data_IF_041456549695
#
_entry.id   IF_041456549695
#
_cell.length_a   1.000
_cell.length_b   1.000
_cell.length_c   1.000
_cell.angle_alpha   90.00
_cell.angle_beta   90.00
_cell.angle_gamma   90.00
#
_symmetry.space_group_name_H-M   'P 1'
#
loop_
_entity.id
_entity.type
_entity.pdbx_description
1 polymer ?
#
# COMPACT_ATOMS: atom_id res chain seq x y z
N UNK A 1 5.87 -12.61 32.14
CA UNK A 1 5.04 -12.78 32.77
C UNK A 1 5.33 -11.80 33.88
N UNK A 2 3.95 -10.53 33.60
CA UNK A 2 4.15 -9.37 34.78
C UNK A 2 4.18 -10.58 36.61
N UNK A 3 5.03 -10.46 37.21
CA UNK A 3 4.81 -11.17 38.40
C UNK A 3 4.36 -10.22 39.56
N UNK A 4 3.69 -8.96 39.05
CA UNK A 4 3.57 -8.18 40.15
C UNK A 4 1.97 -7.34 39.58
N UNK A 5 0.92 -6.94 40.71
CA UNK A 5 -0.09 -6.38 40.37
C UNK A 5 0.10 -4.96 39.92
N UNK A 6 -0.56 -4.64 38.81
CA UNK A 6 -0.50 -3.05 38.51
C UNK A 6 -1.67 -2.07 38.87
N UNK A 7 -1.45 -1.39 39.88
CA UNK A 7 -2.77 -0.56 39.86
C UNK A 7 -3.46 0.01 38.62
N UNK A 8 -4.83 -0.09 38.38
CA UNK A 8 -5.68 0.43 37.10
C UNK A 8 -5.88 1.74 36.90
N UNK A 9 -5.28 2.59 38.13
CA UNK A 9 -4.97 3.78 38.41
C UNK A 9 -4.12 4.46 37.82
N UNK A 10 -2.63 3.62 37.51
CA UNK A 10 -1.51 3.66 37.49
C UNK A 10 -1.19 3.79 35.77
N UNK A 11 -2.66 2.79 35.14
CA UNK A 11 -2.41 2.70 33.48
C UNK A 11 -2.88 3.51 32.82
N UNK A 12 -2.31 4.13 31.27
CA UNK A 12 -3.17 5.30 30.74
C UNK A 12 -4.76 4.79 30.24
N UNK A 13 -5.30 6.02 30.46
CA UNK A 13 -7.04 5.87 30.29
C UNK A 13 -7.20 4.86 29.28
N UNK A 14 -6.72 4.81 27.72
CA UNK A 14 -6.54 4.03 27.31
C UNK A 14 -6.86 1.97 27.36
N UNK A 15 -5.59 1.99 28.07
CA UNK A 15 -5.26 1.03 28.37
C UNK A 15 -6.37 0.32 29.54
N UNK A 16 -7.01 1.46 30.56
CA UNK A 16 -8.32 1.45 31.29
C UNK A 16 -9.23 1.02 30.91
N UNK A 17 -9.74 1.54 29.80
CA UNK A 17 -10.98 1.20 28.80
C UNK A 17 -10.96 0.09 27.72
N UNK A 18 -9.80 -0.04 27.71
CA UNK A 18 -9.54 -1.81 27.19
C UNK A 18 -9.47 -2.70 28.10
N UNK A 19 -8.97 -2.66 28.97
CA UNK A 19 -9.63 -3.11 30.20
C UNK A 19 -10.84 -3.98 30.95
N UNK A 20 -11.79 -2.46 30.89
CA UNK A 20 -13.03 -2.45 30.93
C UNK A 20 -13.89 -3.27 29.95
N UNK A 21 -13.27 -2.74 29.04
CA UNK A 21 -14.20 -3.58 27.52
C UNK A 21 -13.79 -5.54 27.68
N UNK A 22 -12.73 -5.61 27.81
CA UNK A 22 -12.37 -6.99 27.83
C UNK A 22 -12.69 -8.10 29.06
N UNK A 23 -13.27 -6.95 30.24
CA UNK A 23 -13.89 -7.68 31.56
C UNK A 23 -15.67 -7.80 30.98
N UNK A 24 -16.09 -7.22 30.54
CA UNK A 24 -17.57 -6.91 29.31
C UNK A 24 -17.66 -7.91 28.99
N UNK A 25 -16.94 -8.42 28.37
CA UNK A 25 -16.60 -9.23 27.15
C UNK A 25 -16.40 -10.71 27.81
N UNK A 26 -15.90 -10.93 28.94
CA UNK A 26 -15.95 -11.79 29.97
C UNK A 26 -14.85 -12.90 29.63
N UNK A 27 -13.58 -12.10 28.91
CA UNK A 27 -12.30 -12.63 28.33
C UNK A 27 -11.39 -12.11 29.56
N UNK A 28 -10.46 -12.89 29.88
CA UNK A 28 -9.94 -12.89 30.91
C UNK A 28 -8.30 -12.61 30.85
N UNK A 29 -7.95 -12.59 29.06
CA UNK A 29 -6.25 -12.21 29.24
C UNK A 29 -6.94 -10.74 28.25
N UNK A 30 -6.03 -9.66 28.06
CA UNK A 30 -5.42 -8.86 27.25
C UNK A 30 -4.06 -8.23 27.41
N UNK A 31 -3.98 -8.55 26.02
CA UNK A 31 -2.51 -8.15 25.59
C UNK A 31 -2.19 -6.70 25.06
N UNK A 32 -1.30 -6.05 25.56
CA UNK A 32 -1.17 -4.33 25.01
C UNK A 32 0.66 -4.40 24.79
N UNK A 33 0.86 -3.95 23.45
CA UNK A 33 2.06 -3.93 22.92
C UNK A 33 3.32 -3.14 24.90
N UNK A 34 2.48 -1.80 24.62
CA UNK A 34 3.68 -1.02 26.11
C UNK A 34 3.31 -1.86 27.61
N UNK A 35 2.80 -3.21 27.12
CA UNK A 35 2.82 -3.91 28.36
C UNK A 35 3.93 -5.16 28.61
N UNK A 36 3.72 -5.81 27.64
CA UNK A 36 3.89 -7.15 26.92
C UNK A 36 5.40 -7.45 26.31
N UNK A 37 5.50 -5.93 26.17
CA UNK A 37 7.03 -5.77 25.25
C UNK A 37 7.82 -4.74 26.35
N UNK A 38 9.17 -5.14 26.61
CA UNK A 38 10.10 -4.45 27.47
C UNK A 38 10.12 -3.22 26.24
N UNK A 39 9.90 -2.27 26.93
CA UNK A 39 10.21 -0.60 26.54
C UNK A 39 11.90 -0.68 26.93
N UNK A 40 12.25 0.52 25.79
CA UNK A 40 13.06 1.12 26.12
C UNK A 40 14.39 0.87 25.10
N UNK A 41 15.77 1.43 25.78
CA UNK A 41 17.06 1.04 24.60
C UNK A 41 17.86 0.20 25.11
N UNK A 42 17.66 -0.44 26.22
CA UNK A 42 18.58 -1.76 26.89
C UNK A 42 18.47 -2.67 25.89
N UNK A 43 19.84 -3.56 25.93
CA UNK A 43 19.84 -4.71 25.24
C UNK A 43 19.15 -5.68 25.19
N UNK A 44 18.16 -5.82 26.35
CA UNK A 44 17.09 -6.66 26.78
C UNK A 44 16.06 -6.21 26.10
N UNK A 45 15.48 -5.01 26.08
CA UNK A 45 14.60 -4.55 25.53
C UNK A 45 14.59 -4.89 23.97
N UNK A 46 15.42 -4.26 23.34
CA UNK A 46 16.32 -4.34 21.73
C UNK A 46 15.98 -6.09 21.95
N UNK A 47 16.23 -6.89 22.37
CA UNK A 47 16.15 -8.21 22.30
C UNK A 47 14.54 -9.03 21.96
N UNK A 48 14.31 -8.79 23.08
CA UNK A 48 12.26 -8.68 23.06
C UNK A 48 12.14 -8.16 22.15
N UNK A 49 12.19 -7.22 21.93
CA UNK A 49 11.42 -6.37 20.42
C UNK A 49 11.57 -7.49 19.14
N UNK A 50 12.99 -7.65 18.96
CA UNK A 50 13.45 -8.40 18.02
C UNK A 50 12.17 -9.81 18.07
N UNK A 51 12.57 -10.47 19.14
CA UNK A 51 11.53 -11.63 19.24
C UNK A 51 10.06 -11.36 19.27
N UNK A 52 9.39 -10.30 19.88
CA UNK A 52 7.84 -10.28 20.06
C UNK A 52 7.52 -9.48 18.71
N UNK A 53 8.47 -8.52 18.04
CA UNK A 53 7.86 -8.20 16.52
C UNK A 53 7.63 -9.39 15.58
N UNK A 54 8.58 -10.27 15.27
CA UNK A 54 8.20 -12.03 14.64
C UNK A 54 7.18 -12.20 14.85
N UNK A 55 6.18 -12.23 16.30
CA UNK A 55 5.37 -12.61 16.83
C UNK A 55 3.98 -12.13 16.87
N UNK A 56 4.25 -10.86 16.75
CA UNK A 56 3.28 -10.15 16.12
C UNK A 56 1.61 -10.50 15.28
N UNK A 57 2.42 -10.80 14.14
CA UNK A 57 1.34 -11.97 13.56
C UNK A 57 0.71 -12.87 13.91
N UNK A 58 1.25 -13.87 14.93
CA UNK A 58 0.54 -14.93 15.65
C UNK A 58 -0.34 -14.42 16.20
N UNK A 59 -0.01 -12.80 17.29
CA UNK A 59 -0.89 -12.18 18.15
C UNK A 59 -2.18 -12.16 17.78
N UNK A 60 -1.92 -11.12 16.77
CA UNK A 60 -3.40 -10.64 16.00
C UNK A 60 -4.01 -11.89 15.68
N UNK A 61 -3.23 -12.56 14.22
CA UNK A 61 -4.07 -14.16 14.76
C UNK A 61 -5.31 -14.58 15.13
N UNK A 62 -4.29 -14.84 16.49
CA UNK A 62 -4.99 -15.82 17.30
C UNK A 62 -5.91 -15.61 18.39
N UNK A 63 -5.42 -13.92 18.47
CA UNK A 63 -6.69 -13.17 19.43
C UNK A 63 -8.21 -13.39 18.84
N UNK A 64 -8.62 -13.82 20.57
CA UNK A 64 -9.95 -13.68 20.49
C UNK A 64 -10.89 -12.67 19.85
N UNK A 65 -10.61 -11.66 20.26
CA UNK A 65 -10.80 -10.26 19.55
C UNK A 65 -9.20 -9.14 19.19
N UNK A 66 -10.11 -8.15 18.70
CA UNK A 66 -8.68 -7.20 18.83
C UNK A 66 -9.39 -5.66 18.42
N UNK A 67 -9.04 -4.73 19.94
CA UNK A 67 -9.80 -3.72 19.95
C UNK A 67 -8.99 -2.26 19.16
N UNK A 68 -10.02 -1.59 18.34
CA UNK A 68 -9.22 -0.47 17.86
C UNK A 68 -9.58 0.89 18.70
N UNK A 69 -8.76 1.53 19.01
CA UNK A 69 -9.45 2.87 19.76
C UNK A 69 -8.84 3.98 18.81
N UNK A 70 -9.97 4.19 17.49
CA UNK A 70 -9.76 5.40 16.78
C UNK A 70 -9.93 6.31 17.26
N UNK A 71 -10.54 6.80 18.13
CA UNK A 71 -11.06 8.23 18.92
C UNK A 71 -9.66 8.66 19.81
N UNK A 72 -8.76 7.66 20.06
CA UNK A 72 -8.04 8.32 21.00
C UNK A 72 -6.66 8.76 19.99
N UNK A 73 -6.21 9.88 20.61
CA UNK A 73 -5.28 10.60 19.95
C UNK A 73 -3.42 10.06 20.45
N UNK A 74 -4.04 9.05 21.41
CA UNK A 74 -2.90 8.81 22.30
C UNK A 74 -2.87 8.06 23.65
N UNK A 75 -2.53 7.34 24.08
CA UNK A 75 -2.84 6.57 25.05
C UNK A 75 -3.42 6.69 26.45
N UNK A 76 -3.24 8.41 26.71
CA UNK A 76 -3.92 8.81 27.90
C UNK A 76 -5.41 9.49 27.57
N UNK A 77 -5.68 9.30 26.07
CA UNK A 77 -7.06 10.13 25.51
C UNK A 77 -8.06 9.21 26.23
N UNK A 78 -8.07 7.97 26.06
CA UNK A 78 -9.44 7.07 26.65
C UNK A 78 -10.24 6.38 25.45
N UNK A 79 -10.53 5.70 25.56
CA UNK A 79 -11.90 5.41 24.56
C UNK A 79 -12.94 6.13 24.62
N UNK A 80 -13.17 7.59 23.92
CA UNK A 80 -14.11 8.25 23.82
C UNK A 80 -15.73 8.25 23.38
N UNK A 81 -15.83 6.83 22.74
CA UNK A 81 -17.35 6.12 22.80
C UNK A 81 -17.65 5.16 23.70
N UNK A 82 -18.39 5.66 24.82
CA UNK A 82 -19.39 4.89 25.29
C UNK A 82 -20.67 5.64 25.37
N UNK A 83 -20.50 6.77 24.47
CA UNK A 83 -22.40 7.11 24.61
C UNK A 83 -22.87 6.97 23.41
N UNK A 84 -23.68 6.68 23.13
CA UNK A 84 -24.92 6.56 21.63
C UNK A 84 -24.76 7.58 20.86
N UNK A 85 -24.14 7.70 19.55
CA UNK A 85 -24.44 7.87 18.60
C UNK A 85 -25.95 8.29 18.51
N UNK A 86 -26.24 8.94 17.94
CA UNK A 86 -27.73 9.55 17.82
C UNK A 86 -27.97 9.52 16.53
N UNK A 87 -27.08 9.70 15.44
CA UNK A 87 -27.52 9.81 14.24
C UNK A 87 -27.43 8.20 13.51
N UNK A 88 -28.70 7.51 12.77
CA UNK A 88 -29.17 6.55 12.23
C UNK A 88 -29.20 7.53 10.78
N UNK A 89 -28.22 6.57 9.50
CA UNK A 89 -28.39 6.20 8.07
C UNK A 89 -29.30 5.58 7.68
N UNK A 90 -29.90 6.27 6.79
CA UNK A 90 -31.02 5.81 6.22
C UNK A 90 -30.44 4.99 4.55
N UNK A 91 -30.35 4.08 4.32
CA UNK A 91 -30.58 3.81 2.88
C UNK A 91 -31.04 4.37 1.70
N UNK A 92 -31.41 4.72 0.55
CA UNK A 92 -32.13 5.68 -0.34
C UNK A 92 -32.50 3.98 -1.03
N UNK A 93 -33.45 4.77 -2.34
CA UNK A 93 -34.02 3.62 -2.45
C UNK A 93 -33.33 3.67 -4.05
N UNK A 94 -33.14 2.11 -4.53
CA UNK A 94 -32.22 1.89 -5.68
C UNK A 94 -33.28 2.62 -7.24
N UNK A 95 -34.05 2.70 -7.46
CA UNK A 95 -34.62 4.07 -8.45
C UNK A 95 -34.20 4.74 -8.83
N UNK A 96 -32.99 5.41 -7.54
CA UNK A 96 -32.96 6.54 -8.03
C UNK A 96 -31.12 6.46 -8.68
N UNK A 97 -30.78 4.98 -8.78
CA UNK A 97 -28.80 5.09 -9.22
C UNK A 97 -29.36 4.65 -10.88
N UNK A 98 -29.72 5.44 -11.63
CA UNK A 98 -29.74 5.63 -13.16
C UNK A 98 -28.22 5.94 -13.65
N UNK A 99 -27.02 6.59 -12.73
CA UNK A 99 -26.27 7.56 -13.36
C UNK A 99 -24.90 6.87 -12.42
N UNK A 100 -24.41 6.14 -13.01
CA UNK A 100 -23.04 6.07 -12.65
C UNK A 100 -22.90 5.39 -10.78
N UNK A 101 -22.49 3.78 -10.98
CA UNK A 101 -22.29 2.95 -10.03
C UNK A 101 -23.34 2.59 -9.18
N UNK A 102 -23.08 0.97 -9.03
CA UNK A 102 -24.48 0.02 -8.44
C UNK A 102 -24.30 0.61 -7.11
N UNK A 103 -23.79 1.57 -6.36
CA UNK A 103 -23.57 1.91 -5.37
C UNK A 103 -25.03 1.95 -4.57
N UNK A 104 -25.37 1.54 -3.84
CA UNK A 104 -26.31 1.88 -2.62
C UNK A 104 -25.86 3.53 -1.83
N UNK A 105 -26.70 4.25 -2.49
CA UNK A 105 -26.60 5.71 -1.40
C UNK A 105 -27.32 6.05 -0.20
N UNK A 106 -26.56 6.18 1.18
CA UNK A 106 -26.85 6.86 2.09
C UNK A 106 -26.96 8.21 2.84
N UNK A 107 -27.97 8.30 3.59
CA UNK A 107 -28.06 9.91 3.99
C UNK A 107 -28.22 9.39 5.65
N UNK A 108 -27.30 10.59 6.25
CA UNK A 108 -27.47 10.93 7.86
C UNK A 108 -26.06 11.81 7.89
N UNK A 109 -26.19 12.08 9.48
CA UNK A 109 -25.40 13.23 9.82
C UNK A 109 -23.97 12.86 9.76
N UNK A 110 -23.13 13.44 9.36
CA UNK A 110 -21.95 13.72 8.78
C UNK A 110 -21.81 12.03 7.84
N UNK A 111 -22.47 11.97 6.75
CA UNK A 111 -22.16 10.95 6.19
C UNK A 111 -20.86 10.59 5.30
N UNK A 112 -19.87 11.70 5.18
CA UNK A 112 -18.52 11.69 4.98
C UNK A 112 -17.58 10.96 5.88
N UNK A 113 -18.17 10.49 7.22
CA UNK A 113 -17.37 9.57 8.31
C UNK A 113 -18.06 8.03 7.90
N UNK A 114 -19.37 7.52 7.37
CA UNK A 114 -19.52 6.49 7.11
C UNK A 114 -18.81 5.96 6.19
N UNK A 115 -18.41 6.59 4.73
CA UNK A 115 -17.77 6.26 3.57
C UNK A 115 -16.39 6.14 3.93
N UNK A 116 -15.86 7.07 5.18
CA UNK A 116 -14.52 6.92 5.41
C UNK A 116 -13.96 6.59 7.11
N UNK A 117 -14.77 5.73 7.78
CA UNK A 117 -14.61 5.30 9.25
C UNK A 117 -13.12 4.71 9.78
N UNK A 118 -12.45 5.25 8.60
CA UNK A 118 -11.18 4.70 9.21
C UNK A 118 -10.24 6.13 8.99
N UNK A 119 -10.44 7.12 8.13
CA UNK A 119 -9.22 8.39 8.25
C UNK A 119 -9.29 9.03 9.43
N UNK A 120 -8.83 8.52 10.45
CA UNK A 120 -8.10 9.28 11.72
C UNK A 120 -7.11 8.43 12.23
N UNK A 121 -5.71 8.84 13.06
CA UNK A 121 -4.29 8.92 13.62
C UNK A 121 -4.48 7.40 14.00
N UNK A 122 -4.89 6.24 14.53
CA UNK A 122 -4.81 4.93 14.61
C UNK A 122 -4.52 4.60 13.26
N UNK A 123 -5.68 4.35 12.36
CA UNK A 123 -5.04 3.55 10.97
C UNK A 123 -4.37 4.61 10.23
N UNK A 124 -3.70 5.67 10.46
CA UNK A 124 -2.79 6.03 9.86
C UNK A 124 -1.10 5.92 10.36
N UNK A 125 -0.99 4.94 11.27
CA UNK A 125 0.60 3.94 11.73
C UNK A 125 0.26 2.67 10.55
N UNK A 126 1.77 2.97 9.85
CA UNK A 126 1.63 1.88 9.26
C UNK A 126 1.66 0.48 9.97
N UNK A 127 2.09 0.41 10.96
CA UNK A 127 2.22 -0.84 12.01
C UNK A 127 0.16 -1.79 11.88
N UNK A 128 -0.38 -0.32 12.19
CA UNK A 128 -1.88 -1.25 12.61
C UNK A 128 -2.59 -1.70 11.45
N UNK A 129 -2.04 -1.17 10.33
CA UNK A 129 -2.32 -2.10 9.23
C UNK A 129 -2.35 -3.50 9.79
N UNK A 130 -1.26 -4.23 9.31
CA UNK A 130 -0.69 -5.40 10.29
C UNK A 130 -1.88 -6.11 11.32
N UNK A 131 -2.41 -4.81 12.20
CA UNK A 131 -3.20 -5.46 13.49
C UNK A 131 -4.19 -5.68 12.94
N UNK A 132 -4.86 -4.75 12.29
CA UNK A 132 -6.07 -4.85 11.71
C UNK A 132 -6.51 -5.74 10.74
N UNK A 133 -5.34 -6.00 9.72
CA UNK A 133 -5.85 -7.16 8.41
C UNK A 133 -5.67 -8.92 8.97
N UNK A 134 -5.24 -8.80 10.27
CA UNK A 134 -4.22 -9.90 10.48
C UNK A 134 -5.58 -10.35 11.81
N UNK A 135 -6.17 -9.55 12.38
CA UNK A 135 -7.06 -10.03 13.61
C UNK A 135 -8.20 -10.53 12.80
N UNK A 136 -8.87 -11.96 13.34
CA UNK A 136 -9.80 -12.62 13.03
C UNK A 136 -11.12 -11.86 13.60
N UNK A 137 -11.13 -11.67 14.49
CA UNK A 137 -12.31 -10.65 14.72
C UNK A 137 -11.60 -9.07 15.43
N UNK A 138 -12.25 -8.01 14.60
CA UNK A 138 -11.54 -6.57 15.15
C UNK A 138 -12.97 -5.64 15.37
N UNK A 139 -13.00 -4.85 16.45
CA UNK A 139 -13.85 -4.05 16.98
C UNK A 139 -13.21 -2.49 17.25
N UNK A 140 -13.79 -1.41 16.41
CA UNK A 140 -13.33 -0.43 16.44
C UNK A 140 -14.07 0.75 17.11
N UNK A 141 -13.83 1.54 17.75
CA UNK A 141 -14.53 2.38 18.49
C UNK A 141 -14.02 3.81 17.91
N UNK A 142 -14.84 4.26 16.72
CA UNK A 142 -14.53 5.25 15.78
C UNK A 142 -15.05 6.72 16.13
N UNK A 143 -14.96 7.85 15.48
CA UNK A 143 -15.83 9.15 16.09
C UNK A 143 -17.17 8.95 15.26
N UNK A 144 -17.65 8.03 14.83
CA UNK A 144 -19.29 7.73 13.88
C UNK A 144 -19.92 6.78 14.48
N UNK A 145 -19.08 5.84 15.36
CA UNK A 145 -19.60 5.00 16.35
C UNK A 145 -18.44 3.52 16.55
N UNK A 146 -19.14 2.61 17.06
CA UNK A 146 -18.75 1.25 16.41
C UNK A 146 -18.39 0.13 15.46
N UNK A 147 -17.89 -0.31 14.90
CA UNK A 147 -17.72 -0.80 14.07
C UNK A 147 -17.21 -2.16 14.16
N UNK A 148 -17.48 -3.41 13.94
CA UNK A 148 -17.03 -4.58 13.92
C UNK A 148 -16.51 -5.23 12.68
N UNK A 149 -15.98 -6.09 12.83
CA UNK A 149 -15.38 -6.98 11.37
C UNK A 149 -14.34 -7.82 11.30
N UNK A 150 -15.35 -8.81 10.98
CA UNK A 150 -14.68 -10.31 10.11
C UNK A 150 -15.19 -11.07 9.21
N UNK A 151 -14.42 -11.86 8.46
CA UNK A 151 -14.83 -11.99 7.17
C UNK A 151 -15.50 -12.87 7.26
N UNK A 152 -16.94 -12.80 7.60
CA UNK A 152 -18.30 -12.68 7.11
C UNK A 152 -19.22 -11.66 7.31
N UNK A 153 -18.93 -11.03 8.41
CA UNK A 153 -19.60 -9.71 7.98
C UNK A 153 -18.78 -8.98 8.42
N UNK A 154 -19.47 -7.01 8.58
CA UNK A 154 -18.87 -6.12 8.83
C UNK A 154 -20.25 -4.85 9.40
N UNK A 155 -19.96 -4.73 10.56
CA UNK A 155 -21.61 -4.05 11.08
C UNK A 155 -21.10 -2.73 11.97
N UNK A 156 -21.54 -1.55 11.62
CA UNK A 156 -21.68 -1.04 12.54
C UNK A 156 -23.12 -0.46 13.08
N UNK A 157 -22.48 0.42 14.13
CA UNK A 157 -23.50 0.35 15.68
C UNK A 157 -24.69 1.87 14.99
N UNK A 158 -24.33 1.91 14.23
CA UNK A 158 -25.33 3.36 13.59
C UNK A 158 -25.64 2.74 12.50
N UNK A 159 -26.15 2.10 11.39
CA UNK A 159 -25.95 1.73 10.30
C UNK A 159 -26.74 0.10 10.06
N UNK A 160 -28.00 0.07 10.37
CA UNK A 160 -29.14 -1.08 10.67
C UNK A 160 -29.02 -1.74 9.38
N UNK A 161 -28.78 -1.21 8.15
CA UNK A 161 -28.65 -1.93 6.43
C UNK A 161 -27.49 -1.38 5.69
N UNK A 162 -26.25 -1.46 6.29
CA UNK A 162 -25.06 -1.07 5.28
C UNK A 162 -24.83 -2.54 4.39
N UNK A 163 -25.16 -3.19 3.75
CA UNK A 163 -24.84 -4.23 3.04
C UNK A 163 -23.05 -4.16 2.62
N UNK A 164 -21.90 -4.03 3.29
CA UNK A 164 -20.53 -3.54 3.59
C UNK A 164 -20.31 -4.71 2.18
N UNK A 165 -20.60 -5.59 1.71
CA UNK A 165 -20.36 -6.61 1.22
C UNK A 165 -19.22 -6.45 -0.28
N UNK A 166 -19.70 -4.81 -0.48
CA UNK A 166 -19.88 -4.56 -2.29
C UNK A 166 -19.05 -3.51 -2.17
N UNK A 167 -17.59 -3.38 -0.96
CA UNK A 167 -16.59 -1.70 -1.08
C UNK A 167 -15.64 -3.00 -1.50
N UNK A 168 -15.38 -3.38 -2.83
CA UNK A 168 -14.37 -3.99 -3.33
C UNK A 168 -13.02 -3.42 -2.87
N UNK A 169 -12.66 -1.71 -2.79
CA UNK A 169 -12.11 -0.67 -2.28
C UNK A 169 -11.66 -0.52 -0.81
N UNK A 170 -12.30 -1.48 0.01
CA UNK A 170 -11.91 -1.32 1.50
C UNK A 170 -11.62 -3.17 1.76
N UNK A 171 -10.48 -3.33 1.49
CA UNK A 171 -9.76 -4.77 1.63
C UNK A 171 -10.29 -5.19 3.37
N UNK A 172 -11.41 -4.89 3.78
CA UNK A 172 -11.50 -5.47 5.42
C UNK A 172 -12.62 -6.20 5.25
N UNK A 173 -12.44 -7.24 4.16
CA UNK A 173 -13.04 -9.08 4.24
C UNK A 173 -11.95 -10.15 4.62
N UNK A 174 -11.26 -9.76 4.52
CA UNK A 174 -9.78 -10.81 4.98
C UNK A 174 -9.18 -10.55 3.42
N UNK A 175 -7.83 -11.46 3.71
CA UNK A 175 -7.26 -12.02 2.45
C UNK A 175 -8.76 -13.04 2.01
N UNK A 176 -8.45 -13.61 0.73
CA UNK A 176 -9.95 -14.08 -0.15
C UNK A 176 -8.67 -15.73 0.41
N UNK A 177 -9.32 -16.46 0.27
CA UNK A 177 -8.65 -18.26 0.62
C UNK A 177 -7.46 -18.20 -0.80
N UNK A 178 -7.40 -17.88 -1.57
CA UNK A 178 -6.69 -17.38 -3.00
C UNK A 178 -6.45 -16.42 -3.06
N UNK A 179 -5.58 -15.53 -2.55
CA UNK A 179 -5.41 -14.16 -2.61
C UNK A 179 -4.62 -13.59 -3.88
N UNK A 180 -4.93 -12.65 -4.68
CA UNK A 180 -4.35 -12.51 -6.11
C UNK A 180 -3.87 -11.23 -6.03
N UNK A 181 -2.84 -10.84 -7.09
CA UNK A 181 -2.13 -10.26 -7.15
C UNK A 181 -2.48 -9.03 -6.93
N UNK A 182 -3.85 -8.51 -7.35
CA UNK A 182 -4.43 -7.27 -7.39
C UNK A 182 -4.89 -7.22 -6.06
N UNK A 183 -5.38 -8.01 -5.04
CA UNK A 183 -5.60 -7.72 -3.49
C UNK A 183 -4.60 -7.72 -2.88
N UNK A 184 -2.87 -8.02 -3.35
CA UNK A 184 -1.62 -7.38 -2.98
C UNK A 184 -1.46 -6.05 -2.98
N UNK A 185 -1.86 -5.56 -4.28
CA UNK A 185 -1.62 -4.49 -5.02
C UNK A 185 -2.28 -3.48 -3.96
N UNK A 186 -3.74 -3.17 -3.64
CA UNK A 186 -4.61 -2.47 -2.89
C UNK A 186 -4.22 -3.00 -1.37
N UNK A 187 -3.39 -3.65 -0.74
CA UNK A 187 -3.29 -3.50 0.57
C UNK A 187 -1.83 -3.07 0.54
N UNK A 188 -0.76 -2.99 -0.48
CA UNK A 188 0.09 -2.19 -0.90
C UNK A 188 -0.09 -0.63 -1.13
N UNK A 189 -1.73 -0.36 -1.70
CA UNK A 189 -1.61 0.84 -2.01
C UNK A 189 -2.02 1.43 -0.69
N UNK A 190 -2.98 1.00 0.03
CA UNK A 190 -3.87 1.36 1.35
C UNK A 190 -2.22 1.79 2.46
N UNK A 191 -1.68 0.72 2.29
CA UNK A 191 -0.70 1.05 3.19
C UNK A 191 0.48 1.96 3.07
N UNK A 192 0.80 1.92 1.74
CA UNK A 192 1.77 3.46 1.31
C UNK A 192 1.00 5.16 1.24
N UNK A 193 -0.33 4.87 2.17
CA UNK A 193 -0.52 6.11 2.35
C UNK A 193 -0.63 6.34 4.12
N UNK A 194 -0.31 5.57 5.14
CA UNK A 194 0.69 5.45 6.31
C UNK A 194 1.41 6.34 6.48
N UNK A 195 1.32 6.78 8.16
CA UNK A 195 2.95 6.90 8.73
C UNK A 195 3.57 6.61 9.09
N UNK A 196 4.90 6.13 8.81
CA UNK A 196 6.11 5.50 9.33
C UNK A 196 6.60 6.69 10.48
N UNK A 197 6.88 6.09 11.47
CA UNK A 197 7.76 6.71 12.64
C UNK A 197 9.15 6.42 12.42
N UNK A 198 9.48 5.56 11.40
CA UNK A 198 11.06 5.19 10.83
C UNK A 198 11.05 4.76 9.44
N UNK A 199 11.54 5.37 8.58
CA UNK A 199 11.30 4.61 7.03
C UNK A 199 12.11 3.25 7.31
N UNK A 200 12.87 3.16 7.94
CA UNK A 200 13.95 1.53 7.82
C UNK A 200 12.75 0.74 8.38
N UNK A 201 11.61 0.75 8.23
CA UNK A 201 10.50 -0.99 8.88
C UNK A 201 9.33 -0.33 7.77
N UNK A 202 9.59 -0.09 6.76
CA UNK A 202 8.81 0.09 5.28
C UNK A 202 8.30 -1.25 5.33
N UNK A 203 9.44 -2.28 4.97
CA UNK A 203 8.78 -3.18 4.37
C UNK A 203 8.70 -4.07 5.51
N UNK A 204 9.11 -3.71 6.74
CA UNK A 204 9.09 -4.97 7.95
C UNK A 204 7.59 -4.83 8.54
N UNK A 205 6.96 -3.84 8.41
CA UNK A 205 5.31 -3.51 9.41
C UNK A 205 4.74 -4.26 8.23
N UNK A 206 4.63 -4.76 7.19
CA UNK A 206 3.99 -5.35 6.17
C UNK A 206 4.91 -6.70 5.72
N UNK A 207 5.68 -7.44 6.33
CA UNK A 207 6.49 -8.85 6.05
C UNK A 207 5.17 -9.72 6.67
N UNK A 208 4.47 -9.54 7.72
CA UNK A 208 3.45 -10.52 8.30
C UNK A 208 2.79 -10.94 7.31
N UNK A 209 1.67 -9.52 6.92
CA UNK A 209 0.93 -9.93 5.99
C UNK A 209 1.31 -10.88 4.30
N UNK A 210 2.91 -10.13 3.92
CA UNK A 210 3.06 -11.09 2.82
C UNK A 210 3.32 -12.43 3.30
N UNK A 211 4.21 -12.93 3.98
CA UNK A 211 4.28 -14.40 4.68
C UNK A 211 2.84 -14.89 4.33
N UNK A 212 1.59 -14.50 5.03
CA UNK A 212 0.13 -15.54 5.17
C UNK A 212 -0.06 -14.97 3.70
N UNK A 213 0.23 -13.83 2.90
CA UNK A 213 0.06 -14.27 1.16
C UNK A 213 0.63 -15.43 0.74
N UNK A 214 2.01 -15.14 1.21
CA UNK A 214 2.85 -16.51 0.31
C UNK A 214 2.03 -18.16 1.02
N UNK A 215 1.72 -18.19 1.95
CA UNK A 215 0.65 -19.31 2.37
C UNK A 215 -0.19 -19.63 2.29
N UNK A 216 -1.32 -18.96 1.87
CA UNK A 216 -1.78 -18.84 1.22
C UNK A 216 -2.32 -19.12 -0.30
N UNK A 217 -1.00 -18.52 -1.13
CA UNK A 217 -0.72 -19.14 -2.82
C UNK A 217 -0.16 -20.54 -2.84
N UNK A 218 0.07 -21.69 -1.71
CA UNK A 218 0.93 -22.48 -2.01
C UNK A 218 1.89 -22.59 -2.80
N UNK A 219 2.42 -21.29 -3.35
CA UNK A 219 4.18 -20.82 -3.91
C UNK A 219 5.10 -20.36 -3.16
N UNK A 220 6.09 -20.68 -3.14
CA UNK A 220 6.60 -19.87 -2.53
C UNK A 220 7.41 -19.25 -3.85
N UNK A 221 6.46 -18.33 -3.78
CA UNK A 221 6.88 -17.00 -4.71
C UNK A 221 8.23 -15.87 -3.71
N UNK A 222 9.32 -16.13 -4.13
CA UNK A 222 10.98 -15.38 -3.92
C UNK A 222 10.00 -13.83 -4.12
N UNK A 223 10.09 -13.23 -2.93
CA UNK A 223 9.89 -11.79 -2.21
C UNK A 223 10.65 -11.11 -2.80
N UNK A 224 11.30 -10.09 -4.35
CA UNK A 224 11.89 -9.28 -4.18
C UNK A 224 11.57 -7.85 -3.72
N UNK A 225 11.86 -7.07 -2.74
CA UNK A 225 11.98 -6.11 -2.11
C UNK A 225 10.28 -6.02 -1.99
N UNK A 226 9.66 -6.52 -1.70
CA UNK A 226 7.57 -6.06 -1.42
C UNK A 226 6.99 -6.78 -3.00
N UNK A 227 8.11 -7.14 -3.78
CA UNK A 227 7.22 -7.21 -5.38
C UNK A 227 7.19 -8.71 -5.48
N UNK A 228 6.27 -9.30 -6.09
CA UNK A 228 6.19 -10.82 -6.34
C UNK A 228 7.48 -11.57 -7.77
N UNK A 229 8.10 -12.18 -7.71
CA UNK A 229 8.76 -12.75 -8.68
C UNK A 229 8.33 -13.10 -9.82
N UNK A 230 7.39 -13.81 -9.81
CA UNK A 230 6.56 -14.66 -10.79
C UNK A 230 5.94 -13.24 -11.11
N UNK A 231 5.44 -12.09 -10.77
CA UNK A 231 4.58 -10.88 -11.78
C UNK A 231 5.37 -9.81 -11.58
N UNK A 232 6.76 -10.02 -11.38
CA UNK A 232 7.49 -8.90 -10.97
C UNK A 232 7.10 -7.55 -12.51
N UNK A 233 6.85 -8.09 -13.82
CA UNK A 233 6.86 -7.68 -14.65
C UNK A 233 4.96 -6.37 -14.87
N UNK A 234 3.71 -6.74 -13.96
CA UNK A 234 2.68 -6.06 -13.10
C UNK A 234 3.15 -5.42 -12.38
N UNK A 235 3.82 -5.88 -11.35
CA UNK A 235 4.06 -5.59 -9.78
C UNK A 235 5.25 -4.11 -10.22
N UNK A 236 5.82 -4.30 -11.04
CA UNK A 236 6.62 -2.85 -11.49
C UNK A 236 5.81 -1.77 -12.06
N UNK A 237 4.90 -2.00 -12.02
CA UNK A 237 3.99 -0.76 -12.91
C UNK A 237 2.84 0.20 -11.51
N UNK A 238 3.26 0.17 -10.71
CA UNK A 238 2.70 0.98 -9.85
C UNK A 238 3.20 2.80 -10.18
N UNK A 239 2.00 3.26 -9.60
CA UNK A 239 2.72 4.89 -10.07
C UNK A 239 1.77 5.58 -8.53
N UNK A 240 2.62 6.89 -8.75
CA UNK A 240 1.96 8.15 -7.76
C UNK A 240 0.74 8.25 -7.35
N UNK A 241 -0.52 8.02 -6.55
CA UNK A 241 -1.98 8.58 -6.39
C UNK A 241 -1.71 9.65 -6.80
N UNK A 242 -2.45 10.85 -7.25
CA UNK A 242 -2.45 12.04 -7.73
C UNK A 242 -3.67 12.69 -6.98
N UNK A 243 -4.13 12.15 -6.77
CA UNK A 243 -5.49 12.50 -5.23
C UNK A 243 -4.98 13.24 -3.78
N UNK A 244 -3.60 13.15 -3.40
CA UNK A 244 -3.08 13.68 -2.75
C UNK A 244 -2.20 15.19 -3.27
N UNK A 245 -2.42 15.89 -3.16
CA UNK A 245 -1.85 16.89 -3.89
C UNK A 245 -0.98 17.59 -2.88
N UNK A 246 -0.92 17.64 -1.60
CA UNK A 246 -0.21 17.78 -0.52
C UNK A 246 0.76 17.21 0.49
N UNK A 247 0.31 15.72 0.12
CA UNK A 247 1.76 14.85 0.82
C UNK A 247 2.84 15.00 0.44
N UNK A 248 3.44 15.37 2.08
CA UNK A 248 5.35 15.68 1.81
C UNK A 248 5.95 13.87 1.79
N UNK A 249 6.77 13.59 1.40
CA UNK A 249 7.36 12.53 0.86
C UNK A 249 7.91 11.68 2.75
N UNK A 250 6.90 10.73 3.20
CA UNK A 250 7.00 9.68 4.06
C UNK A 250 9.61 9.38 3.97
N UNK A 251 10.08 10.12 4.71
CA UNK A 251 11.45 9.72 4.62
C UNK A 251 12.06 10.38 3.69
N UNK A 252 13.77 10.79 4.18
CA UNK A 252 14.65 11.23 3.04
C UNK A 252 15.39 9.59 2.91
N UNK A 253 15.61 8.95 2.08
CA UNK A 253 16.69 7.85 1.99
C UNK A 253 15.98 6.74 1.63
N UNK A 254 16.79 6.43 -0.08
CA UNK A 254 16.48 5.24 -0.99
C UNK A 254 16.62 3.99 0.23
N UNK A 255 15.36 3.47 0.93
CA UNK A 255 15.69 2.36 2.17
C UNK A 255 15.17 0.92 0.84
N UNK A 256 15.04 1.12 -0.11
CA UNK A 256 14.42 0.18 -1.39
C UNK A 256 15.36 0.51 -2.38
N UNK A 257 15.63 -0.54 -3.71
CA UNK A 257 15.27 -0.11 -5.33
C UNK A 257 14.80 0.55 -5.86
N UNK A 258 14.82 1.18 -6.71
CA UNK A 258 14.13 2.33 -7.87
C UNK A 258 12.66 1.86 -8.19
N UNK A 259 13.14 0.39 -8.32
CA UNK A 259 11.45 -0.07 -9.25
C UNK A 259 10.78 -1.23 -8.23
N UNK A 260 11.15 -0.88 -6.89
CA UNK A 260 9.99 -1.24 -5.88
C UNK A 260 9.25 -0.09 -5.56
N UNK A 261 8.05 -0.41 -5.07
CA UNK A 261 7.32 0.94 -4.40
C UNK A 261 7.60 0.87 -2.85
N UNK A 262 8.39 0.23 -2.39
CA UNK A 262 9.17 0.52 -1.14
C UNK A 262 10.16 1.95 -1.16
N UNK A 263 10.39 2.20 -1.97
CA UNK A 263 11.13 3.60 -2.06
C UNK A 263 10.84 4.43 -2.38
N UNK A 264 8.89 4.51 -2.46
CA UNK A 264 8.40 5.62 -2.87
C UNK A 264 7.93 6.54 -1.15
N UNK A 265 8.17 7.12 -0.85
CA UNK A 265 7.71 7.47 0.24
C UNK A 265 6.17 8.21 0.87
N UNK A 266 5.61 8.14 -0.57
CA UNK A 266 4.42 8.65 -1.10
C UNK A 266 3.17 8.14 -1.51
N UNK A 267 2.10 7.76 -1.11
CA UNK A 267 0.91 7.10 -1.78
C UNK A 267 0.74 7.00 -3.23
N UNK A 268 1.00 5.25 -3.24
CA UNK A 268 0.98 4.95 -4.45
C UNK A 268 -0.05 3.97 -5.12
N UNK A 269 -0.54 3.51 -6.89
CA UNK A 269 -0.90 2.51 -6.78
C UNK A 269 -1.30 2.12 -8.31
N UNK A 270 -1.52 0.92 -8.87
CA UNK A 270 -1.91 -0.45 -9.88
C UNK A 270 -2.85 0.06 -10.61
N UNK A 271 -4.07 1.80 -10.51
CA UNK A 271 -5.25 1.80 -11.22
C UNK A 271 -4.99 1.72 -12.38
N UNK A 272 -4.30 2.05 -13.45
CA UNK A 272 -4.08 1.73 -15.05
C UNK A 272 -3.50 -0.17 -15.13
N UNK A 273 -2.88 -0.35 -14.35
CA UNK A 273 -2.18 -1.28 -14.07
C UNK A 273 -3.13 -2.63 -14.40
N UNK A 274 -3.70 -2.14 -13.26
CA UNK A 274 -4.74 -3.21 -13.14
C UNK A 274 -6.03 -3.62 -13.95
N UNK A 275 -6.41 -2.45 -14.14
CA UNK A 275 -7.30 -2.38 -15.04
C UNK A 275 -7.11 -3.39 -16.65
N UNK A 276 -5.94 -3.12 -16.55
CA UNK A 276 -5.41 -4.21 -18.21
C UNK A 276 -5.57 -5.56 -17.62
N UNK A 277 -4.86 -5.83 -16.85
CA UNK A 277 -4.25 -7.21 -16.05
C UNK A 277 -5.37 -8.38 -15.98
N UNK A 278 -7.13 -8.02 -15.58
CA UNK A 278 -8.11 -8.94 -15.82
C UNK A 278 -8.18 -9.67 -16.82
N UNK A 279 -7.70 -9.14 -17.99
CA UNK A 279 -8.67 -9.42 -19.47
C UNK A 279 -7.29 -9.96 -20.12
N UNK A 280 -6.04 -10.33 -19.76
CA UNK A 280 -4.65 -10.57 -20.05
C UNK A 280 -3.34 -10.74 -20.00
N UNK A 281 -2.26 -11.23 -20.59
CA UNK A 281 -1.02 -11.77 -20.24
C UNK A 281 -0.66 -10.80 -20.60
N UNK A 282 1.00 -10.41 -19.90
CA UNK A 282 2.40 -9.30 -20.38
C UNK A 282 2.67 -10.19 -21.47
N UNK A 283 3.01 -9.41 -23.09
CA UNK A 283 3.42 -9.99 -24.11
C UNK A 283 5.24 -10.01 -23.64
N UNK A 284 5.54 -11.20 -24.05
CA UNK A 284 6.68 -11.84 -23.60
C UNK A 284 7.76 -11.13 -24.25
N UNK A 285 7.59 -11.14 -25.31
CA UNK A 285 8.35 -9.89 -26.64
C UNK A 285 8.81 -8.62 -26.22
N UNK A 286 8.07 -8.22 -25.62
CA UNK A 286 8.00 -6.70 -24.98
C UNK A 286 8.87 -6.61 -23.77
N UNK A 287 8.70 -7.55 -22.97
CA UNK A 287 9.70 -7.69 -21.03
C UNK A 287 9.28 -8.73 -21.19
N UNK A 288 10.97 -9.07 -20.89
CA UNK A 288 10.91 -10.52 -20.01
C UNK A 288 11.95 -10.53 -18.90
N UNK A 289 11.84 -10.96 -17.95
CA UNK A 289 12.45 -10.86 -16.62
C UNK A 289 13.59 -11.98 -17.07
N UNK A 290 14.56 -11.47 -16.57
CA UNK A 290 16.01 -12.93 -16.94
C UNK A 290 16.13 -12.92 -15.78
N UNK A 291 16.58 -12.16 -14.64
CA UNK A 291 16.82 -12.15 -13.83
C UNK A 291 16.39 -11.00 -12.15
N UNK A 292 15.87 -11.92 -11.33
CA UNK A 292 15.45 -10.73 -10.17
C UNK A 292 15.98 -11.39 -8.61
N UNK A 293 16.57 -10.26 -8.25
CA UNK A 293 17.13 -10.66 -6.93
C UNK A 293 17.28 -9.45 -5.97
N UNK A 294 16.81 -9.49 -4.47
CA UNK A 294 16.94 -8.48 -3.63
C UNK A 294 17.62 -8.90 -2.19
N UNK A 295 18.42 -8.06 -1.63
CA UNK A 295 19.17 -8.80 -0.55
C UNK A 295 17.76 -8.72 0.85
N UNK A 296 17.78 -10.65 0.70
CA UNK A 296 17.03 -10.82 2.36
C UNK A 296 17.00 -9.79 3.19
N UNK A 297 15.82 -9.33 3.39
CA UNK A 297 15.55 -8.91 5.05
C UNK A 297 16.83 -9.37 5.80
N UNK A 298 17.80 -8.30 6.23
CA UNK A 298 18.77 -8.57 7.14
C UNK A 298 18.52 -8.35 8.67
N UNK A 299 18.23 -9.22 9.85
CA UNK A 299 18.04 -9.41 11.18
C UNK A 299 19.14 -8.29 10.90
N UNK A 300 18.81 -6.81 11.15
CA UNK A 300 19.03 -5.15 11.66
C UNK A 300 19.34 -4.35 10.74
N UNK A 301 18.50 -3.32 11.61
CA UNK A 301 18.16 -2.58 10.34
C UNK A 301 19.04 -0.87 10.19
N UNK A 302 19.55 -0.73 9.51
CA UNK A 302 19.80 0.57 9.13
C UNK A 302 20.20 1.11 7.70
N UNK A 303 20.74 0.21 6.98
CA UNK A 303 21.30 0.66 5.50
C UNK A 303 20.24 0.17 4.37
N UNK A 304 18.88 0.48 4.57
CA UNK A 304 18.51 0.04 3.07
C UNK A 304 18.19 -1.23 2.77
N UNK A 305 17.69 -1.61 1.66
CA UNK A 305 17.50 -2.50 0.80
C UNK A 305 18.13 -3.14 -0.58
N UNK A 306 19.05 -3.52 -1.23
CA UNK A 306 19.72 -3.17 -2.21
C UNK A 306 18.81 -4.48 -2.91
N UNK A 307 18.67 -4.36 -4.75
CA UNK A 307 18.32 -5.40 -5.20
C UNK A 307 18.75 -4.82 -7.12
N UNK A 308 18.53 -6.00 -7.90
CA UNK A 308 19.03 -5.58 -8.80
C UNK A 308 17.92 -6.57 -9.96
N UNK A 309 17.13 -5.63 -11.06
CA UNK A 309 16.33 -6.52 -11.96
C UNK A 309 16.86 -6.51 -13.14
N UNK A 310 17.92 -7.66 -14.03
CA UNK A 310 17.75 -7.87 -15.06
C UNK A 310 16.59 -7.80 -16.41
N UNK A 311 16.08 -7.58 -16.83
CA UNK A 311 15.47 -7.11 -17.99
C UNK A 311 15.79 -7.19 -19.43
N UNK A 312 14.93 -8.09 -20.47
CA UNK A 312 15.11 -8.09 -21.51
C UNK A 312 14.07 -7.27 -22.13
N UNK A 313 14.12 -5.81 -22.42
CA UNK A 313 12.73 -5.07 -23.40
C UNK A 313 12.79 -4.20 -24.41
N UNK A 314 12.10 -3.62 -24.86
CA UNK A 314 11.90 -2.87 -25.91
C UNK A 314 12.17 -1.08 -25.52
N UNK A 315 13.15 -0.67 -25.96
CA UNK A 315 13.78 0.44 -25.37
C UNK A 315 14.05 1.59 -26.43
N UNK A 316 13.39 2.52 -26.29
CA UNK A 316 13.20 3.74 -27.30
C UNK A 316 13.58 5.38 -26.35
N UNK A 317 13.71 6.06 -27.18
CA UNK A 317 14.27 7.51 -26.16
C UNK A 317 12.78 8.18 -26.74
N UNK A 318 12.67 8.92 -25.53
CA UNK A 318 10.54 9.94 -25.16
C UNK A 318 12.05 11.16 -25.03
N UNK A 319 10.97 12.46 -25.64
CA UNK A 319 11.56 13.76 -25.20
C UNK A 319 10.05 14.07 -23.91
N UNK A 320 10.23 14.83 -23.22
CA UNK A 320 9.03 15.86 -22.46
C UNK A 320 8.61 16.80 -23.56
N UNK A 321 7.00 17.07 -23.52
CA UNK A 321 6.49 17.76 -24.79
C UNK A 321 4.51 18.82 -24.19
N UNK A 322 5.18 18.08 -22.98
CA UNK A 322 3.89 18.50 -22.52
C UNK A 322 4.08 19.00 -21.07
N UNK A 323 4.05 19.96 -20.05
CA UNK A 323 4.40 19.65 -18.74
C UNK A 323 3.54 20.86 -18.37
N UNK A 324 2.08 20.49 -18.02
CA UNK A 324 0.67 20.66 -17.25
C UNK A 324 1.30 20.53 -15.62
N UNK A 325 0.78 21.74 -14.85
CA UNK A 325 0.69 20.78 -13.42
C UNK A 325 0.03 19.40 -13.26
N UNK A 326 -1.23 19.07 -13.92
CA UNK A 326 -1.50 17.78 -13.88
C UNK A 326 -1.61 17.05 -15.18
N UNK A 327 -1.40 17.50 -16.45
CA UNK A 327 -0.81 16.95 -17.51
C UNK A 327 0.58 16.99 -18.10
N UNK A 328 1.18 15.80 -17.47
CA UNK A 328 2.57 15.78 -18.29
C UNK A 328 2.61 14.45 -19.52
N UNK A 329 2.97 15.21 -20.73
CA UNK A 329 3.43 14.26 -21.58
C UNK A 329 4.58 13.91 -22.28
N UNK A 330 5.18 12.78 -22.75
CA UNK A 330 6.28 12.35 -23.49
C UNK A 330 6.10 12.15 -25.09
N UNK A 331 6.87 12.43 -26.02
CA UNK A 331 6.35 12.09 -26.95
C UNK A 331 8.01 10.86 -27.06
N UNK A 332 7.87 9.51 -28.32
CA UNK A 332 8.80 8.82 -28.58
C UNK A 332 9.45 9.24 -29.90
N UNK A 333 10.46 8.59 -30.61
CA UNK A 333 11.14 9.13 -31.64
C UNK A 333 10.26 9.23 -32.74
N UNK A 334 8.78 8.19 -32.76
CA UNK A 334 8.14 8.09 -34.15
C UNK A 334 7.28 9.48 -34.02
N UNK A 335 7.14 10.10 -32.89
CA UNK A 335 6.03 11.15 -32.71
C UNK A 335 4.99 10.76 -31.86
N UNK A 336 4.95 9.94 -31.44
CA UNK A 336 3.81 9.11 -30.58
C UNK A 336 3.82 10.14 -29.20
N UNK A 337 2.77 10.24 -28.62
CA UNK A 337 2.72 11.09 -27.29
C UNK A 337 1.82 10.01 -26.28
N UNK A 338 2.48 9.61 -25.13
CA UNK A 338 1.92 9.63 -24.17
C UNK A 338 1.86 10.44 -23.10
N UNK A 339 0.63 9.92 -22.10
CA UNK A 339 0.83 10.39 -20.67
C UNK A 339 2.12 9.79 -20.09
N UNK A 340 2.34 10.46 -18.67
CA UNK A 340 3.13 10.33 -18.08
C UNK A 340 3.05 10.78 -16.70
N UNK A 341 3.68 9.71 -15.68
CA UNK A 341 3.71 10.28 -14.30
C UNK A 341 4.94 9.78 -13.87
N UNK A 342 5.44 10.46 -12.70
CA UNK A 342 7.11 10.55 -12.64
C UNK A 342 6.71 10.53 -10.79
N UNK A 343 8.10 9.45 -10.32
CA UNK A 343 7.68 9.21 -9.29
C UNK A 343 8.21 10.31 -8.09
N UNK A 344 8.92 11.33 -8.41
CA UNK A 344 9.78 12.42 -7.82
C UNK A 344 9.08 13.59 -8.36
N UNK A 345 8.81 14.84 -7.73
CA UNK A 345 8.48 16.40 -8.05
C UNK A 345 9.65 17.09 -8.84
N UNK A 346 10.97 16.47 -8.12
CA UNK A 346 12.00 17.18 -8.41
C UNK A 346 12.49 16.80 -9.87
N UNK A 347 12.18 15.28 -10.34
CA UNK A 347 12.31 15.02 -11.49
C UNK A 347 11.76 15.58 -12.89
N UNK A 348 10.42 16.09 -12.33
CA UNK A 348 9.32 16.81 -12.61
C UNK A 348 9.48 18.03 -13.63
N UNK A 349 10.72 18.77 -12.22
CA UNK A 349 11.50 19.79 -12.48
C UNK A 349 12.36 19.98 -12.66
N UNK A 350 13.44 19.07 -12.58
CA UNK A 350 14.84 19.20 -13.81
C UNK A 350 14.31 18.65 -14.96
N UNK A 351 13.41 18.01 -15.28
CA UNK A 351 12.73 18.13 -17.03
C UNK A 351 11.96 19.29 -17.16
N UNK A 352 11.27 20.29 -16.53
CA UNK A 352 11.12 21.53 -16.63
C UNK A 352 12.43 22.17 -17.36
N UNK A 353 13.38 22.11 -16.42
CA UNK A 353 14.43 22.51 -16.38
C UNK A 353 15.42 22.05 -18.20
N UNK A 354 14.91 20.91 -18.36
CA UNK A 354 16.05 20.31 -19.46
C UNK A 354 15.27 20.23 -20.71
N UNK A 355 13.99 20.44 -20.33
CA UNK A 355 12.99 21.04 -21.58
C UNK A 355 13.71 22.89 -22.32
N UNK A 356 13.81 23.37 -21.09
CA UNK A 356 14.42 24.65 -21.57
C UNK A 356 16.72 24.44 -21.36
N UNK A 357 16.89 23.27 -21.94
CA UNK A 357 18.16 23.49 -21.83
C UNK A 357 18.91 22.43 -22.93
N UNK A 358 17.87 21.70 -23.92
CA UNK A 358 18.11 20.71 -24.84
C UNK A 358 19.19 19.66 -23.97
N UNK A 359 18.90 19.09 -23.25
CA UNK A 359 20.02 18.10 -22.26
C UNK A 359 19.16 16.90 -22.18
N UNK A 360 19.68 15.52 -22.66
CA UNK A 360 19.34 14.49 -23.37
C UNK A 360 18.57 13.88 -21.71
N UNK A 361 17.27 13.52 -21.55
CA UNK A 361 16.59 12.72 -20.61
C UNK A 361 16.80 11.50 -21.62
N UNK A 362 16.83 10.17 -21.47
CA UNK A 362 17.04 9.03 -21.85
C UNK A 362 15.72 8.89 -20.79
N UNK A 363 14.71 8.31 -21.41
CA UNK A 363 13.65 7.60 -21.19
C UNK A 363 13.59 5.87 -21.75
N UNK A 364 14.07 4.88 -20.73
CA UNK A 364 13.94 3.64 -21.16
C UNK A 364 12.56 3.35 -21.49
N UNK A 365 12.03 2.93 -22.73
CA UNK A 365 10.63 2.56 -22.63
C UNK A 365 10.85 1.27 -21.99
N UNK A 366 9.39 0.53 -21.54
CA UNK A 366 8.80 -0.24 -21.26
C UNK A 366 7.68 -0.64 -21.65
N UNK A 367 7.42 -2.49 -22.13
CA UNK A 367 6.09 -3.03 -22.90
C UNK A 367 5.22 -2.13 -23.29
N UNK A 368 5.16 -2.53 -25.02
CA UNK A 368 4.12 -2.61 -25.62
C UNK A 368 3.44 -3.71 -25.29
N UNK A 369 2.13 -3.93 -24.66
CA UNK A 369 1.29 -4.44 -24.95
C UNK A 369 0.37 -4.81 -26.26
N UNK A 370 0.46 -5.98 -26.99
CA UNK A 370 0.68 -6.91 -28.33
C UNK A 370 -0.99 -6.66 -28.65
N UNK A 371 -1.81 -6.97 -27.79
CA UNK A 371 -3.50 -7.12 -27.78
C UNK A 371 -4.58 -5.87 -27.50
N UNK A 372 -3.71 -4.87 -27.01
CA UNK A 372 -5.27 -3.99 -26.45
C UNK A 372 -4.99 -2.47 -27.12
N UNK A 373 -5.79 -1.79 -27.06
CA UNK A 373 -5.85 -0.53 -27.37
C UNK A 373 -5.63 0.24 -26.63
N UNK A 374 -3.81 0.42 -25.99
CA UNK A 374 -2.92 1.40 -25.38
C UNK A 374 -1.82 1.06 -25.71
N UNK A 375 -0.55 1.45 -24.47
CA UNK A 375 0.44 1.01 -23.71
C UNK A 375 1.09 1.55 -22.72
N UNK A 376 1.56 0.39 -21.89
CA UNK A 376 1.72 1.31 -20.62
C UNK A 376 3.25 0.74 -20.38
N UNK A 377 3.84 1.73 -19.44
CA UNK A 377 5.34 1.10 -19.08
C UNK A 377 6.21 1.88 -18.05
N UNK A 378 7.24 1.59 -17.72
CA UNK A 378 7.95 2.39 -16.93
C UNK A 378 8.73 3.58 -17.96
N UNK A 379 9.27 4.93 -17.17
CA UNK A 379 10.16 5.56 -17.50
C UNK A 379 11.57 5.65 -16.65
N UNK A 380 12.75 4.93 -17.36
CA UNK A 380 14.45 5.06 -16.19
C UNK A 380 14.93 5.52 -17.04
N UNK A 381 15.81 6.14 -16.44
CA UNK A 381 16.95 7.12 -16.53
C UNK A 381 18.48 6.29 -15.97
N UNK A 382 19.50 6.58 -16.61
CA UNK A 382 20.89 5.84 -16.14
C UNK A 382 21.19 6.24 -15.20
N UNK A 383 22.32 5.41 -14.43
CA UNK A 383 22.18 5.79 -13.21
C UNK A 383 24.02 6.80 -13.13
N UNK A 384 24.35 6.77 -14.36
CA UNK A 384 25.88 7.52 -14.65
C UNK A 384 26.95 6.72 -14.12
N UNK A 385 26.96 5.47 -13.72
CA UNK A 385 28.00 4.59 -12.89
C UNK A 385 28.30 3.20 -13.79
N UNK A 386 27.76 2.62 -14.49
CA UNK A 386 27.81 1.56 -15.34
C UNK A 386 27.02 1.72 -16.97
N UNK A 387 27.87 1.33 -17.59
CA UNK A 387 26.60 0.88 -19.07
C UNK A 387 25.83 -0.32 -18.83
N UNK A 388 24.68 0.01 -18.70
CA UNK A 388 23.20 -0.52 -19.08
C UNK A 388 23.06 -0.80 -17.39
N UNK A 389 23.14 -0.20 -16.49
CA UNK A 389 22.44 0.36 -15.04
C UNK A 389 21.05 1.17 -15.25
N UNK A 390 20.15 1.04 -14.93
CA UNK A 390 19.05 2.37 -14.79
C UNK A 390 18.62 2.47 -13.21
N UNK A 391 17.62 3.48 -13.26
CA UNK A 391 16.88 3.23 -12.57
C UNK A 391 15.16 4.13 -12.75
N UNK A 392 14.28 3.25 -12.13
CA UNK A 392 12.58 3.65 -12.12
C UNK A 392 13.06 4.95 -11.76
N UNK A 393 12.17 5.70 -12.81
CA UNK A 393 11.93 7.64 -12.25
C UNK A 393 10.10 7.66 -13.22
N UNK A 394 9.51 6.79 -13.28
CA UNK A 394 7.80 6.97 -13.59
C UNK A 394 7.46 6.20 -14.34
N UNK A 395 6.59 6.22 -14.76
CA UNK A 395 5.39 5.37 -15.38
C UNK A 395 4.82 5.94 -16.82
N UNK A 396 4.95 5.83 -18.28
CA UNK A 396 3.97 6.33 -19.02
C UNK A 396 3.01 5.65 -19.62
N UNK A 397 1.86 5.93 -20.19
CA UNK A 397 0.63 5.32 -20.77
C UNK A 397 -0.10 5.84 -22.04
N UNK A 398 -0.51 5.23 -22.94
CA UNK A 398 -1.52 5.57 -24.02
C UNK A 398 -2.82 5.04 -23.40
N UNK A 399 -3.76 5.65 -24.19
CA UNK A 399 -5.18 4.76 -24.41
C UNK A 399 -5.28 4.27 -25.81
N UNK A 400 -4.56 4.49 -26.71
CA UNK A 400 -4.91 4.61 -28.45
C UNK A 400 -4.14 2.94 -28.96
N UNK A 401 -4.41 2.36 -29.44
CA UNK A 401 -4.07 1.06 -30.21
C UNK A 401 -2.84 1.39 -30.67
N UNK A 402 -1.91 0.98 -30.55
CA UNK A 402 -0.82 0.57 -31.46
C UNK A 402 -0.87 -0.88 -32.35
N UNK A 403 -1.51 -0.77 -33.69
CA UNK A 403 -1.83 -1.97 -34.79
C UNK A 403 -0.07 -2.11 -35.17
N UNK A 404 0.81 -2.01 -34.42
CA UNK A 404 2.16 -2.83 -34.85
C UNK A 404 3.03 -2.86 -34.01
N UNK A 405 3.62 -3.95 -33.34
CA UNK A 405 4.82 -4.13 -32.54
C UNK A 405 5.91 -2.57 -32.83
N UNK A 406 6.91 -2.31 -32.13
CA UNK A 406 7.93 -1.61 -32.75
C UNK A 406 8.73 -2.62 -33.38
N UNK A 407 9.71 -2.28 -34.54
CA UNK A 407 10.33 -2.84 -35.69
C UNK A 407 12.13 -2.79 -34.35
N UNK A 408 11.78 -2.23 -33.28
CA UNK A 408 13.01 -2.25 -32.25
C UNK A 408 13.42 -3.72 -32.47
N UNK A 409 14.53 -3.95 -31.88
CA UNK A 409 15.64 -5.51 -31.16
C UNK A 409 15.41 -4.92 -29.69
N UNK A 410 15.08 -5.60 -28.82
CA UNK A 410 15.29 -5.55 -27.65
C UNK A 410 16.94 -5.59 -26.74
N UNK A 411 16.66 -4.84 -25.81
CA UNK A 411 17.47 -4.67 -25.27
C UNK A 411 18.06 -5.50 -24.05
N UNK A 412 19.06 -5.48 -23.60
CA UNK A 412 18.67 -6.31 -21.95
C UNK A 412 19.26 -4.65 -21.12
N UNK A 413 19.17 -4.93 -19.74
CA UNK A 413 19.35 -3.64 -19.04
C UNK A 413 19.07 -4.37 -17.53
N UNK A 414 19.89 -3.66 -17.07
CA UNK A 414 19.61 -3.70 -14.89
C UNK A 414 18.95 -2.29 -14.37
N UNK A 415 17.65 -2.87 -13.90
CA UNK A 415 17.23 -1.88 -12.82
C UNK A 415 17.52 -1.87 -11.60
N UNK A 416 18.04 -0.80 -10.82
CA UNK A 416 18.64 -1.13 -9.25
C UNK A 416 18.16 0.00 -8.75
#
# INVERSE_FOLDING_TARGET
>A
MMEQEIEMSLLPKTIQDAIRITRLLHVRFLWVDSLCILQGSSSEAQEDWKEQSLQMAAIYQQAALTIGASTSEGAHDGIKHFEKYKGCFVKLPTSWSSLVSHNPMYVGPNAHSLAFPFHRKLHTRAWTHQERLLSTRYITFGQGGMLWECAQARIADNAQDLDYSYDRRSLAIRLPSTPTYIDWHHIVADYSTMELTRSSDKLVAIASLREQFMQLRSNQDLDVAGLWADNLSWDMLWQRALFVPDATPHAKGCIAPTWSWASMGLPIEWYEADLYREKHTCCPQCLSILEASAESFPKGFQDGIRGKVRVKAIMKAIKAVSIKKYNLEVEDDSGKRYKADFDDRAAQTSLRESYVTHTTVVGLFCLQFHEIPGTIGLIVSPTGNWHNEFQRVGLYYSKKTDVNPPKQFPVTITLV
#
